data_IF_700902958847
#
_entry.id   IF_700902958847
#
_cell.length_a   1.000
_cell.length_b   1.000
_cell.length_c   1.000
_cell.angle_alpha   90.00
_cell.angle_beta   90.00
_cell.angle_gamma   90.00
#
_symmetry.space_group_name_H-M   'P 1'
#
loop_
_entity.id
_entity.type
_entity.pdbx_description
1 polymer ?
#
# COMPACT_ATOMS: atom_id res chain seq x y z
N UNK A 1 8.59 -62.06 -7.25
CA UNK A 1 9.21 -60.98 -6.08
C UNK A 1 10.66 -60.91 -6.56
N UNK A 2 11.24 -59.38 -6.78
CA UNK A 2 10.50 -58.22 -6.92
C UNK A 2 10.59 -57.11 -7.29
N UNK A 3 10.15 -57.09 -8.18
CA UNK A 3 9.88 -56.03 -9.50
C UNK A 3 10.24 -54.50 -8.29
N UNK A 4 11.59 -54.28 -8.78
CA UNK A 4 11.72 -52.70 -8.16
C UNK A 4 10.92 -51.23 -9.15
N UNK A 5 10.26 -50.87 -7.82
CA UNK A 5 9.75 -49.75 -8.62
C UNK A 5 10.22 -48.58 -8.63
N UNK A 6 10.58 -48.61 -9.66
CA UNK A 6 11.26 -47.09 -10.25
C UNK A 6 10.57 -45.89 -9.97
N UNK A 7 10.40 -45.01 -9.08
CA UNK A 7 10.06 -43.85 -8.90
C UNK A 7 10.61 -43.03 -9.87
N UNK A 8 9.82 -43.16 -11.08
CA UNK A 8 9.95 -42.08 -12.10
C UNK A 8 10.24 -40.51 -11.46
N UNK A 9 11.84 -40.01 -11.28
CA UNK A 9 10.92 -38.82 -10.69
C UNK A 9 10.86 -37.70 -11.87
N UNK A 10 9.50 -37.23 -12.06
CA UNK A 10 8.97 -36.82 -13.37
C UNK A 10 9.99 -35.67 -13.28
N UNK A 11 10.32 -35.02 -14.46
CA UNK A 11 10.93 -33.93 -14.60
C UNK A 11 9.77 -32.40 -14.53
N UNK A 12 10.59 -31.69 -13.48
CA UNK A 12 9.79 -30.64 -12.70
C UNK A 12 10.29 -30.04 -13.67
N UNK A 13 9.71 -28.70 -14.71
CA UNK A 13 10.09 -27.72 -14.83
C UNK A 13 9.59 -27.00 -14.15
N UNK A 14 10.42 -25.34 -13.48
CA UNK A 14 10.06 -24.10 -12.98
C UNK A 14 9.44 -22.83 -13.43
N UNK A 15 8.63 -22.52 -12.84
CA UNK A 15 8.31 -20.98 -13.26
C UNK A 15 8.97 -20.09 -12.61
N UNK A 16 9.66 -19.20 -12.80
CA UNK A 16 10.00 -17.93 -11.75
C UNK A 16 9.64 -16.65 -11.78
N UNK A 17 9.28 -15.74 -10.85
CA UNK A 17 8.83 -14.28 -10.94
C UNK A 17 9.07 -13.82 -9.83
N UNK A 18 9.27 -12.91 -10.37
CA UNK A 18 9.74 -11.58 -9.17
C UNK A 18 9.03 -10.59 -9.05
N UNK A 19 8.56 -10.06 -8.30
CA UNK A 19 7.53 -8.97 -8.15
C UNK A 19 8.21 -8.14 -7.25
N UNK A 20 7.76 -6.52 -7.15
CA UNK A 20 8.27 -5.89 -6.38
C UNK A 20 6.96 -5.18 -5.42
N UNK A 21 6.99 -5.35 -4.29
CA UNK A 21 5.70 -4.89 -3.23
C UNK A 21 6.33 -4.43 -2.28
N UNK A 22 5.23 -3.54 -1.34
CA UNK A 22 5.49 -2.57 -0.23
C UNK A 22 5.81 -3.76 0.81
N UNK A 23 6.56 -2.85 1.60
CA UNK A 23 7.13 -4.14 2.98
C UNK A 23 6.07 -4.23 3.72
N UNK A 24 4.77 -3.25 3.62
CA UNK A 24 3.78 -3.87 4.83
C UNK A 24 2.63 -4.83 4.37
N UNK A 25 3.08 -4.85 3.26
CA UNK A 25 1.93 -6.02 1.93
C UNK A 25 2.94 -7.20 1.93
N UNK A 26 4.35 -7.54 2.28
CA UNK A 26 5.13 -8.55 2.07
C UNK A 26 4.17 -10.12 2.68
N UNK A 27 4.27 -10.14 4.04
CA UNK A 27 3.75 -11.52 4.18
C UNK A 27 2.22 -11.76 3.68
N UNK A 28 1.24 -10.62 3.54
CA UNK A 28 -0.33 -10.61 2.22
C UNK A 28 0.46 -11.43 0.67
N UNK A 29 1.07 -10.99 0.63
CA UNK A 29 1.54 -11.25 -0.81
C UNK A 29 2.03 -12.71 -0.72
N UNK A 30 3.08 -12.69 0.18
CA UNK A 30 3.70 -14.19 0.18
C UNK A 30 2.89 -15.14 0.82
N UNK A 31 1.54 -15.55 1.17
CA UNK A 31 1.03 -16.11 1.78
C UNK A 31 -0.34 -16.45 0.98
N UNK A 32 -0.87 -15.10 -0.33
CA UNK A 32 -1.74 -15.00 -0.93
C UNK A 32 -1.12 -16.30 -2.15
N UNK A 33 -0.15 -15.69 -2.30
CA UNK A 33 0.79 -16.54 -3.99
C UNK A 33 0.90 -18.31 -3.64
N UNK A 34 1.31 -18.50 -2.58
CA UNK A 34 1.14 -19.57 -1.99
C UNK A 34 -0.23 -20.82 -2.52
N UNK A 35 -1.31 -19.79 -2.17
CA UNK A 35 -2.37 -20.55 -3.09
C UNK A 35 -2.84 -20.75 -4.16
N UNK A 36 -2.31 -20.06 -4.97
CA UNK A 36 -1.76 -20.45 -6.54
C UNK A 36 -0.65 -21.21 -7.33
N UNK A 37 -0.10 -21.55 -6.27
CA UNK A 37 0.99 -22.72 -6.05
C UNK A 37 2.35 -21.97 -6.21
N UNK A 38 2.47 -20.64 -5.75
CA UNK A 38 3.62 -20.39 -6.00
C UNK A 38 4.38 -20.32 -4.77
N UNK A 39 5.98 -20.62 -4.52
CA UNK A 39 6.58 -20.80 -3.30
C UNK A 39 8.05 -19.88 -3.35
N UNK A 40 8.02 -19.30 -2.22
CA UNK A 40 8.57 -18.16 -1.80
C UNK A 40 10.09 -18.88 -1.79
N UNK A 41 10.93 -18.28 -2.79
CA UNK A 41 12.47 -18.40 -2.89
C UNK A 41 13.12 -17.67 -1.75
N UNK A 42 12.68 -16.35 -2.04
CA UNK A 42 13.53 -15.50 -1.08
C UNK A 42 13.17 -14.29 -1.43
N UNK A 43 13.50 -13.56 -0.23
CA UNK A 43 13.62 -11.65 -0.14
C UNK A 43 14.72 -11.21 -0.66
N UNK A 44 14.45 -9.83 -1.40
CA UNK A 44 15.74 -9.29 -1.64
C UNK A 44 15.39 -7.97 -1.17
N UNK A 45 16.08 -6.77 -0.95
CA UNK A 45 16.01 -5.35 -0.48
C UNK A 45 16.22 -4.82 -1.99
N UNK A 46 15.40 -3.92 -3.12
CA UNK A 46 15.68 -3.59 -3.99
C UNK A 46 16.20 -2.09 -3.77
N UNK A 47 17.85 -1.90 -4.57
CA UNK A 47 18.53 -0.45 -3.80
C UNK A 47 17.91 0.19 -4.26
N UNK A 48 16.72 0.51 -4.87
CA UNK A 48 16.04 1.86 -4.88
C UNK A 48 14.90 1.96 -4.23
N UNK A 49 14.38 1.56 -2.93
CA UNK A 49 13.83 2.22 -1.76
C UNK A 49 13.91 0.97 -0.49
N UNK A 50 13.62 2.41 0.47
CA UNK A 50 13.64 1.38 1.95
C UNK A 50 12.18 1.17 2.31
N UNK A 51 11.22 1.16 1.35
CA UNK A 51 9.86 1.17 1.86
C UNK A 51 9.34 0.00 0.87
N UNK A 52 10.36 -0.89 -0.50
CA UNK A 52 9.78 -1.46 -1.15
C UNK A 52 10.61 -2.45 -1.04
N UNK A 53 9.92 -4.27 -1.04
CA UNK A 53 10.99 -5.52 -0.95
C UNK A 53 10.66 -5.90 -2.49
N UNK A 54 11.69 -7.34 -2.84
CA UNK A 54 11.70 -7.74 -4.19
C UNK A 54 11.50 -9.32 -3.58
N UNK A 55 10.41 -9.75 -3.80
CA UNK A 55 10.27 -11.28 -3.51
C UNK A 55 10.24 -11.71 -4.94
N UNK A 56 11.10 -13.18 -4.58
CA UNK A 56 11.20 -13.88 -5.58
C UNK A 56 10.39 -15.34 -5.54
N UNK A 57 9.71 -15.44 -6.49
CA UNK A 57 8.47 -16.90 -6.23
C UNK A 57 9.41 -17.87 -7.59
N UNK A 58 8.87 -19.17 -7.20
CA UNK A 58 8.87 -20.24 -8.12
C UNK A 58 7.74 -21.37 -7.81
N UNK A 59 7.44 -21.80 -8.94
CA UNK A 59 6.30 -22.41 -9.27
C UNK A 59 6.21 -23.28 -10.55
N UNK A 60 5.49 -24.90 -10.11
CA UNK A 60 5.68 -25.86 -11.22
C UNK A 60 5.23 -25.31 -12.97
N UNK A 61 5.85 -25.65 -13.59
CA UNK A 61 5.83 -25.10 -14.76
C UNK A 61 4.42 -25.65 -15.55
N UNK A 62 3.78 -27.14 -14.58
CA UNK A 62 2.90 -28.09 -15.11
C UNK A 62 1.19 -28.05 -13.96
N UNK A 63 1.20 -26.21 -14.17
CA UNK A 63 0.07 -26.40 -13.41
C UNK A 63 -1.09 -27.19 -14.32
N UNK A 64 -2.49 -27.20 -13.73
CA UNK A 64 -3.65 -27.23 -13.95
C UNK A 64 -4.11 -26.17 -14.40
N UNK A 65 -5.42 -25.73 -15.08
CA UNK A 65 -6.06 -24.69 -14.61
C UNK A 65 -5.25 -23.19 -14.34
N UNK A 66 -4.25 -23.08 -15.50
CA UNK A 66 -3.46 -22.15 -15.46
C UNK A 66 -3.70 -20.65 -15.72
N UNK A 67 -5.02 -20.79 -16.94
CA UNK A 67 -5.30 -19.66 -17.33
C UNK A 67 -6.30 -19.32 -16.47
N UNK A 68 -7.25 -19.59 -15.55
CA UNK A 68 -8.24 -19.08 -14.12
C UNK A 68 -7.16 -19.11 -13.74
N UNK A 69 -6.24 -19.74 -12.78
CA UNK A 69 -5.66 -19.13 -12.08
C UNK A 69 -4.98 -17.62 -12.46
N UNK A 70 -4.36 -17.52 -13.40
CA UNK A 70 -3.82 -16.27 -13.78
C UNK A 70 -4.68 -15.26 -13.83
N UNK A 71 -5.72 -15.30 -14.02
CA UNK A 71 -6.86 -14.35 -14.00
C UNK A 71 -7.53 -13.94 -12.91
N UNK A 72 -7.72 -15.52 -11.67
CA UNK A 72 -7.70 -14.90 -10.61
C UNK A 72 -6.63 -14.18 -9.62
N UNK A 73 -5.28 -14.69 -10.07
CA UNK A 73 -3.91 -13.97 -9.40
C UNK A 73 -4.38 -12.68 -10.00
N UNK A 74 -4.54 -12.05 -11.41
CA UNK A 74 -4.92 -10.60 -11.46
C UNK A 74 -5.92 -10.07 -10.43
N UNK A 75 -7.06 -10.44 -10.39
CA UNK A 75 -8.28 -10.04 -9.40
C UNK A 75 -7.69 -9.51 -7.61
N UNK A 76 -6.46 -10.96 -7.57
CA UNK A 76 -5.97 -10.43 -6.36
C UNK A 76 -5.44 -9.46 -5.94
N UNK A 77 -4.22 -8.87 -7.18
CA UNK A 77 -3.19 -8.25 -7.34
C UNK A 77 -3.50 -6.77 -7.49
N UNK A 78 -5.09 -6.51 -8.07
CA UNK A 78 -5.83 -5.84 -7.75
C UNK A 78 -6.25 -5.19 -6.85
N UNK A 79 -7.00 -6.39 -5.97
CA UNK A 79 -7.61 -6.63 -4.49
C UNK A 79 -6.43 -5.46 -3.60
N UNK A 80 -4.89 -6.38 -3.79
CA UNK A 80 -4.25 -5.59 -2.90
C UNK A 80 -3.75 -3.94 -3.10
N UNK A 81 -4.10 -3.99 -4.21
CA UNK A 81 -3.92 -2.85 -5.08
C UNK A 81 -4.39 -1.57 -4.41
N UNK A 82 -6.27 -1.90 -4.46
CA UNK A 82 -6.96 -1.01 -3.62
C UNK A 82 -6.95 -1.25 -1.75
N UNK A 83 -6.45 -1.97 -1.65
CA UNK A 83 -5.64 -1.86 -0.31
C UNK A 83 -5.07 -1.24 0.17
N UNK A 84 -3.68 -1.05 -0.76
CA UNK A 84 -2.54 -0.21 -0.66
C UNK A 84 -3.00 1.21 -0.79
N UNK A 85 -3.94 1.71 -1.62
CA UNK A 85 -4.99 2.85 -2.17
C UNK A 85 -5.78 3.55 -1.06
N UNK A 86 -6.20 2.78 -0.40
CA UNK A 86 -7.14 2.93 0.98
C UNK A 86 -6.19 3.28 1.78
N UNK A 87 -5.43 2.40 2.41
CA UNK A 87 -4.64 3.13 3.25
C UNK A 87 -3.76 4.21 3.16
N UNK A 88 -3.49 4.58 2.32
CA UNK A 88 -2.55 5.59 1.61
C UNK A 88 -3.20 6.71 1.42
N UNK A 89 -4.59 6.38 1.67
CA UNK A 89 -5.72 7.89 1.63
C UNK A 89 -6.11 8.18 2.92
N UNK A 90 -5.75 7.57 4.01
CA UNK A 90 -6.22 7.79 5.37
C UNK A 90 -4.61 8.94 5.67
N UNK A 91 -3.63 9.01 5.27
CA UNK A 91 -2.33 9.90 5.50
C UNK A 91 -2.64 10.79 4.20
N UNK A 92 -2.97 10.96 3.27
CA UNK A 92 -2.72 11.80 2.24
C UNK A 92 -4.15 12.49 2.28
N UNK A 93 -5.02 12.52 2.27
CA UNK A 93 -6.39 13.70 2.70
C UNK A 93 -5.88 14.25 3.59
N UNK A 94 -5.32 13.58 5.29
CA UNK A 94 -5.12 14.68 6.29
C UNK A 94 -3.58 15.44 6.02
N UNK A 95 -2.66 14.97 5.22
CA UNK A 95 -1.27 15.83 4.77
C UNK A 95 -2.50 16.64 3.61
N UNK A 96 -2.79 16.66 3.01
CA UNK A 96 -3.19 17.98 1.90
C UNK A 96 -3.97 18.59 2.81
N UNK A 97 -4.57 18.89 3.48
CA UNK A 97 -5.25 19.44 4.80
C UNK A 97 -4.46 19.98 5.39
N UNK A 98 -3.30 19.63 6.21
CA UNK A 98 -2.41 20.21 6.35
C UNK A 98 -1.38 21.27 5.83
N UNK A 99 -1.30 20.93 4.92
CA UNK A 99 -0.48 21.53 3.90
C UNK A 99 -1.33 22.86 3.64
N UNK A 100 -2.27 22.38 2.68
CA UNK A 100 -3.15 24.23 2.73
C UNK A 100 -3.33 24.74 3.52
N UNK A 101 -3.19 24.63 4.89
CA UNK A 101 -3.44 25.34 6.11
C UNK A 101 -2.24 26.02 6.23
N UNK A 102 -1.02 25.69 5.80
CA UNK A 102 0.17 25.83 6.35
C UNK A 102 0.75 26.96 5.14
N UNK A 103 0.19 26.25 3.96
CA UNK A 103 0.26 27.65 2.24
C UNK A 103 -0.11 28.70 3.04
N UNK A 104 -1.73 28.87 3.73
CA UNK A 104 -2.03 30.13 4.11
C UNK A 104 -1.86 30.84 5.00
N UNK A 105 -1.33 29.99 5.92
CA UNK A 105 -0.25 30.54 7.12
C UNK A 105 0.71 31.30 6.86
N UNK A 106 1.52 30.44 6.04
CA UNK A 106 2.80 31.37 5.05
C UNK A 106 2.32 32.77 4.36
N UNK A 107 1.72 32.63 3.39
CA UNK A 107 0.68 33.71 3.06
C UNK A 107 0.16 34.90 3.99
N UNK A 108 -0.26 34.54 5.23
CA UNK A 108 -0.16 35.70 6.26
C UNK A 108 1.03 35.94 6.45
N UNK A 109 2.07 35.02 6.72
CA UNK A 109 3.23 35.60 7.57
C UNK A 109 3.92 36.51 6.35
N UNK A 110 3.59 36.23 5.07
CA UNK A 110 4.45 37.00 4.51
C UNK A 110 3.94 38.35 3.97
N UNK A 111 2.60 38.68 4.25
CA UNK A 111 1.79 39.89 4.39
C UNK A 111 2.66 40.75 5.27
N UNK A 112 2.68 40.02 6.78
CA UNK A 112 2.86 40.91 8.03
C UNK A 112 3.87 41.68 8.09
N UNK A 113 4.90 40.57 7.10
CA UNK A 113 6.30 41.40 6.78
C UNK A 113 6.33 42.18 6.00
N UNK A 114 5.76 42.10 4.67
CA UNK A 114 5.63 43.60 3.75
C UNK A 114 5.04 44.56 3.96
N UNK A 115 3.68 44.17 5.03
CA UNK A 115 3.10 45.34 6.00
C UNK A 115 4.14 46.20 6.73
N UNK A 116 4.72 45.31 7.74
CA UNK A 116 6.10 46.04 8.22
C UNK A 116 6.68 46.95 7.59
N UNK A 117 7.76 46.37 6.36
CA UNK A 117 8.52 46.83 5.64
C UNK A 117 7.77 48.28 4.88
N UNK A 118 6.39 48.06 4.57
CA UNK A 118 5.64 49.16 4.42
C UNK A 118 4.86 50.61 4.79
N UNK A 119 5.55 50.41 6.12
CA UNK A 119 5.55 51.69 7.51
C UNK A 119 3.60 51.00 7.77
N UNK A 120 3.30 50.11 7.76
CA UNK A 120 1.69 49.82 8.00
C UNK A 120 1.81 48.97 9.19
N UNK A 121 2.54 49.66 10.08
CA UNK A 121 2.48 48.60 11.47
C UNK A 121 1.49 47.99 11.95
N UNK A 122 0.20 48.59 12.02
CA UNK A 122 -0.97 48.27 12.42
C UNK A 122 -1.43 46.89 11.66
N UNK A 123 -0.97 46.67 10.34
CA UNK A 123 -1.65 45.76 9.39
C UNK A 123 -0.54 44.34 9.82
N UNK A 124 0.51 44.76 9.69
CA UNK A 124 1.40 43.67 10.63
C UNK A 124 0.76 42.54 11.34
N UNK A 125 0.49 43.60 12.25
CA UNK A 125 0.15 43.17 13.93
C UNK A 125 -1.30 42.05 13.57
N UNK A 126 -2.01 42.45 12.65
CA UNK A 126 -3.18 42.03 12.33
C UNK A 126 -2.96 40.93 11.38
N UNK A 127 -2.13 40.57 10.60
CA UNK A 127 -1.71 39.21 10.08
C UNK A 127 -1.22 38.64 10.82
N UNK A 128 -0.60 38.99 11.78
CA UNK A 128 0.24 38.29 12.80
C UNK A 128 -0.20 36.94 12.83
N UNK A 129 -2.16 37.28 13.59
CA UNK A 129 -2.18 36.86 14.95
C UNK A 129 -2.69 35.24 13.43
N UNK A 130 -3.75 35.32 12.60
CA UNK A 130 -4.07 34.15 11.62
C UNK A 130 -2.40 33.35 11.04
N UNK A 131 -1.48 34.18 11.00
CA UNK A 131 -0.21 33.16 10.73
C UNK A 131 0.39 32.50 11.64
N UNK A 132 0.25 32.67 12.77
CA UNK A 132 1.01 31.82 14.10
C UNK A 132 -0.60 30.69 13.91
N UNK A 133 -1.37 30.96 13.93
CA UNK A 133 -2.49 30.05 14.07
C UNK A 133 -2.82 28.97 12.85
N UNK A 134 -2.17 29.73 11.48
CA UNK A 134 -1.77 28.87 10.44
C UNK A 134 -0.80 27.60 10.59
N UNK A 135 -0.20 27.81 11.68
CA UNK A 135 1.13 26.81 11.82
C UNK A 135 0.78 25.94 13.17
N UNK A 136 0.05 26.15 14.04
CA UNK A 136 -0.92 25.73 15.62
C UNK A 136 -1.95 24.38 14.54
N UNK A 137 -3.19 25.25 13.72
CA UNK A 137 -4.39 24.47 13.54
C UNK A 137 -3.78 22.86 12.63
N UNK A 138 -3.08 23.12 11.81
CA UNK A 138 -2.40 21.91 10.62
C UNK A 138 -2.36 20.55 11.41
N UNK A 139 -1.52 20.70 12.78
CA UNK A 139 -1.33 19.72 13.57
C UNK A 139 -2.76 18.92 14.20
N UNK A 140 -3.85 19.52 14.68
CA UNK A 140 -4.90 19.25 15.31
C UNK A 140 -6.19 18.81 14.17
N UNK A 141 -5.40 19.53 13.09
CA UNK A 141 -6.66 19.40 12.08
C UNK A 141 -6.07 17.83 11.16
N UNK A 142 -4.83 17.27 11.04
CA UNK A 142 -4.31 16.46 10.44
C UNK A 142 -5.04 15.22 11.51
N UNK A 143 -4.41 15.30 12.82
CA UNK A 143 -5.15 13.96 13.93
C UNK A 143 -6.48 13.83 13.64
N UNK A 144 -7.45 14.90 13.31
CA UNK A 144 -8.84 14.33 13.82
C UNK A 144 -9.16 14.10 12.37
N UNK A 145 -8.61 14.56 10.64
CA UNK A 145 -9.05 14.44 9.80
C UNK A 145 -8.71 12.84 9.33
N UNK A 146 -7.46 12.56 9.91
CA UNK A 146 -6.95 11.15 10.22
C UNK A 146 -7.54 10.07 11.06
N UNK A 147 -7.98 10.44 12.00
CA UNK A 147 -8.73 9.53 12.65
C UNK A 147 -10.00 9.18 11.67
N UNK A 148 -10.95 10.20 11.64
CA UNK A 148 -12.17 10.49 10.86
C UNK A 148 -12.37 9.21 9.57
N UNK A 149 -11.31 9.89 8.42
CA UNK A 149 -10.85 8.78 7.27
C UNK A 149 -10.05 7.51 7.69
N UNK A 150 -9.64 7.39 8.66
CA UNK A 150 -9.12 5.72 9.01
C UNK A 150 -10.69 5.05 9.28
N UNK A 151 -11.68 5.91 10.46
CA UNK A 151 -12.56 4.97 10.88
C UNK A 151 -13.57 4.96 9.80
N UNK A 152 -13.68 5.52 9.03
CA UNK A 152 -14.41 5.52 7.65
C UNK A 152 -13.53 4.41 6.34
N UNK A 153 -12.86 4.40 6.41
CA UNK A 153 -12.09 3.70 5.37
C UNK A 153 -11.41 2.31 6.18
N UNK A 154 -11.32 1.94 7.21
CA UNK A 154 -11.34 0.57 7.90
C UNK A 154 -12.20 -0.40 7.30
N UNK A 155 -14.06 -0.04 7.62
CA UNK A 155 -14.18 -1.35 6.65
C UNK A 155 -14.22 -1.82 5.72
N UNK A 156 -14.06 -0.93 4.84
CA UNK A 156 -13.59 -1.15 3.12
C UNK A 156 -12.33 -1.86 3.21
N UNK A 157 -11.12 -1.54 4.17
CA UNK A 157 -10.08 -2.27 4.02
C UNK A 157 -10.47 -3.57 4.27
N UNK A 158 -11.37 -3.87 5.13
CA UNK A 158 -11.66 -5.40 6.13
C UNK A 158 -12.55 -5.98 4.77
N UNK A 159 -14.00 -5.45 4.02
CA UNK A 159 -14.36 -6.28 3.00
C UNK A 159 -13.56 -6.32 2.06
N UNK A 160 -12.28 -6.12 1.43
CA UNK A 160 -11.15 -5.84 0.56
C UNK A 160 -10.15 -7.09 1.09
N UNK A 161 -10.04 -6.99 2.27
CA UNK A 161 -9.39 -8.62 2.81
C UNK A 161 -10.10 -10.07 2.86
N UNK A 162 -11.47 -9.96 3.00
CA UNK A 162 -12.72 -10.81 2.76
C UNK A 162 -12.69 -11.49 0.93
N UNK A 163 -12.32 -9.92 0.49
CA UNK A 163 -12.46 -10.50 -1.62
C UNK A 163 -10.87 -11.17 -1.35
N UNK A 164 -9.81 -10.79 -0.65
CA UNK A 164 -8.52 -11.46 -0.91
C UNK A 164 -8.71 -12.78 -0.34
N UNK A 165 -9.79 -12.69 0.67
CA UNK A 165 -9.58 -14.70 1.40
C UNK A 165 -10.04 -15.04 0.34
N UNK A 166 -11.43 -14.69 -0.35
CA UNK A 166 -12.55 -15.11 -1.25
C UNK A 166 -11.84 -16.15 -2.42
N UNK A 167 -11.00 -15.05 -2.99
CA UNK A 167 -9.84 -15.66 -4.70
C UNK A 167 -8.84 -16.57 -3.96
N UNK A 168 -8.33 -16.24 -2.86
CA UNK A 168 -7.32 -16.94 -2.14
C UNK A 168 -7.62 -18.54 -2.23
N UNK A 169 -8.91 -18.64 -1.76
CA UNK A 169 -9.56 -20.06 -1.54
C UNK A 169 -10.34 -20.60 -2.45
N UNK A 170 -10.38 -19.86 -3.76
CA UNK A 170 -10.80 -20.16 -5.14
C UNK A 170 -9.72 -20.48 -5.76
N UNK A 171 -8.31 -19.66 -5.37
CA UNK A 171 -7.16 -20.41 -6.10
C UNK A 171 -6.70 -21.78 -5.38
N UNK A 172 -6.50 -22.09 -4.05
CA UNK A 172 -6.45 -23.07 -3.61
C UNK A 172 -7.22 -24.31 -4.07
N UNK A 173 -8.54 -24.23 -4.01
CA UNK A 173 -9.52 -25.41 -4.72
C UNK A 173 -9.32 -25.81 -6.09
N UNK A 174 -8.21 -24.76 -6.93
CA UNK A 174 -7.97 -25.26 -8.58
C UNK A 174 -6.76 -25.93 -8.29
N UNK A 175 -5.80 -26.01 -7.12
CA UNK A 175 -4.72 -26.49 -7.07
C UNK A 175 -4.75 -27.87 -6.88
N UNK A 176 -5.77 -28.22 -5.91
CA UNK A 176 -6.15 -29.82 -5.56
C UNK A 176 -6.84 -30.76 -6.54
#
# INVERSE_FOLDING_TARGET
>A
MSEAVKNHNSFVGYEYKEITVSRTMESVHADCYENFGWTLEGTSQPIQGISSVALKFKRDRKIRNKAELTRLQRQLDACIRDVEMLEKSKTTSAAVAAFSLGIVGTAFMAGSVFAYIGGLTALSVILAVPAFAGWIIPYFSYMTIRQKRTAAVAPMIDEKYDEIYEICEKANTLLG
#
